data_IF_441121158049
#
_entry.id   IF_441121158049
#
_cell.length_a   1.000
_cell.length_b   1.000
_cell.length_c   1.000
_cell.angle_alpha   90.00
_cell.angle_beta   90.00
_cell.angle_gamma   90.00
#
_symmetry.space_group_name_H-M   'P 1'
#
loop_
_entity.id
_entity.type
_entity.pdbx_description
1 polymer ?
#
# COMPACT_ATOMS: atom_id res chain seq x y z
N UNK A 1 2.63 7.12 1.60
CA UNK A 1 1.77 5.87 2.22
C UNK A 1 1.01 4.97 1.71
N UNK A 2 1.82 3.81 1.87
CA UNK A 2 1.46 2.23 0.98
C UNK A 2 0.54 1.50 1.80
N UNK A 3 -0.24 0.91 0.74
CA UNK A 3 -1.77 0.70 1.76
C UNK A 3 -1.21 -1.23 1.14
N UNK A 4 -1.86 -1.63 2.59
CA UNK A 4 -1.95 -3.18 2.28
C UNK A 4 -2.58 -3.56 1.10
N UNK A 5 -2.88 -5.20 1.14
CA UNK A 5 -4.07 -5.56 0.33
C UNK A 5 -5.36 -5.32 0.29
N UNK A 6 -5.79 -5.47 -0.87
CA UNK A 6 -7.52 -5.24 -1.09
C UNK A 6 -7.88 -3.49 -0.42
N UNK A 7 -6.64 -2.61 0.19
CA UNK A 7 -6.74 -1.31 0.13
C UNK A 7 -6.82 -0.38 -0.47
N UNK A 8 -7.14 1.45 -0.36
CA UNK A 8 -7.17 1.90 -1.50
C UNK A 8 -6.47 3.37 -0.78
N UNK A 9 -6.07 4.28 -1.12
CA UNK A 9 -5.45 5.23 -0.57
C UNK A 9 -6.77 6.16 -0.17
N UNK A 10 -7.80 6.44 0.16
CA UNK A 10 -9.32 6.97 0.74
C UNK A 10 -9.10 6.33 2.11
N UNK A 11 -8.64 5.33 2.50
CA UNK A 11 -9.00 4.41 3.74
C UNK A 11 -7.65 5.11 4.49
N UNK A 12 -6.67 5.56 4.01
CA UNK A 12 -5.79 6.36 5.28
C UNK A 12 -5.88 8.07 5.56
N UNK A 13 -7.15 8.68 4.68
CA UNK A 13 -8.04 10.01 5.24
C UNK A 13 -7.67 9.96 6.92
N UNK A 14 -8.47 9.19 7.52
CA UNK A 14 -8.47 9.29 8.82
C UNK A 14 -7.20 9.65 9.48
N UNK A 15 -6.26 8.45 9.27
CA UNK A 15 -5.08 9.05 9.92
C UNK A 15 -4.28 9.94 9.76
N UNK A 16 -4.59 10.37 8.29
CA UNK A 16 -3.48 11.76 7.59
C UNK A 16 -4.69 13.20 8.86
N UNK A 17 -5.93 13.12 8.54
CA UNK A 17 -6.60 13.92 9.31
C UNK A 17 -6.04 13.79 11.06
N UNK A 18 -5.96 12.36 11.30
CA UNK A 18 -5.61 12.87 12.77
C UNK A 18 -4.32 13.13 13.31
N UNK A 19 -3.59 12.90 11.73
CA UNK A 19 -2.02 13.30 12.87
C UNK A 19 -1.53 14.40 12.30
N UNK A 20 -2.59 15.17 11.15
CA UNK A 20 -2.50 16.58 10.74
C UNK A 20 -2.96 17.59 11.96
N UNK A 21 -4.04 16.65 12.49
CA UNK A 21 -5.06 18.11 13.63
C UNK A 21 -4.76 18.02 14.67
N UNK A 22 -3.50 16.58 15.83
CA UNK A 22 -2.81 16.15 16.76
C UNK A 22 -1.30 16.99 16.97
N UNK A 23 -0.80 17.59 16.37
CA UNK A 23 0.67 17.45 16.24
C UNK A 23 1.31 16.26 16.35
N UNK A 24 1.18 15.54 15.73
CA UNK A 24 1.38 14.16 16.11
C UNK A 24 2.71 13.97 15.57
N UNK A 25 2.49 14.37 14.34
CA UNK A 25 4.47 15.07 13.53
C UNK A 25 5.51 16.45 14.06
N UNK A 26 6.45 15.97 14.20
CA UNK A 26 6.82 16.74 14.57
C UNK A 26 6.83 18.37 13.96
N UNK A 27 6.17 19.47 14.64
CA UNK A 27 5.47 20.45 14.15
C UNK A 27 7.14 21.13 12.81
N UNK A 28 6.95 21.02 11.89
CA UNK A 28 7.34 21.77 10.58
C UNK A 28 6.22 22.16 9.78
N UNK A 29 5.95 23.78 9.48
CA UNK A 29 5.12 23.89 8.67
C UNK A 29 5.41 23.31 7.45
N UNK A 30 4.49 22.31 6.66
CA UNK A 30 5.26 22.30 4.98
C UNK A 30 5.08 20.61 5.34
N UNK A 31 4.80 20.27 5.93
CA UNK A 31 4.36 18.85 5.55
C UNK A 31 3.46 17.99 4.84
N UNK A 32 3.55 17.14 3.90
CA UNK A 32 3.21 16.98 2.46
C UNK A 32 2.64 15.52 2.44
N UNK A 33 1.03 15.46 2.95
CA UNK A 33 0.71 13.43 3.18
C UNK A 33 0.06 12.87 1.85
N UNK A 34 0.95 11.90 1.40
CA UNK A 34 0.28 11.33 0.12
C UNK A 34 0.03 9.43 0.62
N UNK A 35 -0.93 9.34 0.41
CA UNK A 35 -1.16 8.13 0.13
C UNK A 35 -2.06 7.57 -1.70
N UNK A 36 -1.41 6.89 -2.19
CA UNK A 36 -1.69 6.60 -3.43
C UNK A 36 -2.35 5.00 -3.71
N UNK A 37 -2.98 4.90 -4.53
CA UNK A 37 -3.61 3.68 -5.13
C UNK A 37 -2.53 3.01 -5.58
N UNK A 38 -2.24 1.93 -5.36
CA UNK A 38 -1.33 1.12 -5.98
C UNK A 38 -2.42 0.66 -7.56
N UNK A 39 -1.30 0.05 -8.46
CA UNK A 39 -1.91 -0.43 -9.76
C UNK A 39 -2.75 -1.68 -9.36
N UNK A 40 -4.41 -2.17 -9.84
CA UNK A 40 -5.21 -2.54 -9.31
C UNK A 40 -6.75 -2.51 -8.48
N UNK A 41 -5.83 -0.99 -7.68
CA UNK A 41 -6.78 -1.18 -6.30
C UNK A 41 -7.53 0.38 -6.64
N UNK A 42 -8.24 0.83 -5.94
CA UNK A 42 -9.11 2.57 -6.15
C UNK A 42 -9.18 2.21 -7.59
N UNK A 43 -8.45 3.87 -7.24
CA UNK A 43 -8.97 4.48 -9.27
C UNK A 43 -7.39 4.30 -10.19
N UNK A 44 -6.43 3.10 -9.48
CA UNK A 44 -5.30 2.81 -10.15
C UNK A 44 -5.28 1.95 -11.13
N UNK A 45 -5.08 1.87 -12.56
CA UNK A 45 -5.33 0.79 -13.67
C UNK A 45 -4.59 -0.39 -13.32
N UNK A 46 -5.25 -1.96 -13.66
CA UNK A 46 -4.19 -2.79 -13.80
C UNK A 46 -3.00 -2.66 -15.05
N UNK A 47 -3.51 -1.12 -15.76
CA UNK A 47 -2.95 -1.53 -17.01
C UNK A 47 -1.44 -0.54 -17.06
N UNK A 48 -1.45 -0.04 -15.43
CA UNK A 48 -0.06 0.69 -15.31
C UNK A 48 1.10 -0.12 -15.06
N UNK A 49 0.45 -1.78 -14.20
CA UNK A 49 1.32 -2.78 -14.23
C UNK A 49 0.84 -4.02 -14.31
N UNK A 50 1.11 -4.14 -15.79
CA UNK A 50 0.21 -5.69 -16.58
C UNK A 50 0.39 -6.87 -15.36
N UNK A 51 2.07 -7.22 -15.28
CA UNK A 51 2.79 -7.85 -14.63
C UNK A 51 3.51 -7.71 -13.15
N UNK A 52 2.37 -7.65 -11.96
CA UNK A 52 3.06 -7.23 -11.20
C UNK A 52 3.83 -8.34 -9.95
N UNK A 53 3.95 -9.39 -10.40
CA UNK A 53 4.73 -10.37 -10.19
C UNK A 53 6.39 -10.10 -10.15
N UNK A 54 6.19 -9.59 -11.55
CA UNK A 54 7.71 -9.10 -11.61
C UNK A 54 7.97 -7.97 -11.10
N UNK A 55 7.93 -7.44 -10.68
CA UNK A 55 8.30 -6.13 -9.50
C UNK A 55 7.70 -4.92 -10.17
N UNK A 56 8.36 -4.12 -10.24
CA UNK A 56 8.56 -2.25 -10.40
C UNK A 56 7.15 -1.54 -9.76
N UNK A 57 6.09 -2.29 -8.67
CA UNK A 57 5.39 -1.29 -8.19
C UNK A 57 6.11 0.12 -7.26
N UNK A 58 7.08 -0.01 -6.47
CA UNK A 58 8.33 0.56 -5.96
C UNK A 58 8.98 1.47 -7.10
N UNK A 59 9.22 1.16 -8.10
CA UNK A 59 9.87 2.44 -9.09
C UNK A 59 8.43 3.32 -9.53
N UNK A 60 7.40 2.74 -9.88
CA UNK A 60 5.95 3.57 -9.88
C UNK A 60 6.27 4.79 -8.79
N UNK A 61 6.17 4.00 -7.71
CA UNK A 61 6.32 5.28 -6.21
C UNK A 61 7.12 6.18 -6.52
N UNK A 62 8.48 5.63 -6.71
CA UNK A 62 9.58 6.75 -6.75
C UNK A 62 9.51 7.85 -7.43
N UNK A 63 8.70 7.30 -9.38
CA UNK A 63 8.82 8.26 -10.02
C UNK A 63 7.54 9.59 -10.25
N UNK A 64 6.48 8.66 -9.04
CA UNK A 64 5.59 9.57 -8.70
C UNK A 64 5.75 10.59 -8.09
N UNK A 65 6.79 10.00 -6.64
CA UNK A 65 7.15 11.06 -5.78
C UNK A 65 8.29 11.90 -6.46
N UNK A 66 9.38 11.74 -7.45
CA UNK A 66 9.74 12.85 -7.82
C UNK A 66 8.91 14.15 -9.29
N UNK A 67 8.00 12.90 -9.48
CA UNK A 67 6.87 14.30 -10.01
C UNK A 67 5.80 15.00 -9.51
N UNK A 68 5.91 14.59 -8.23
CA UNK A 68 5.24 15.89 -7.48
C UNK A 68 5.97 16.56 -6.68
N UNK A 69 7.32 16.16 -6.36
CA UNK A 69 8.56 16.89 -6.11
C UNK A 69 9.07 17.73 -6.90
N UNK A 70 8.75 17.34 -8.32
CA UNK A 70 9.13 18.95 -9.88
C UNK A 70 8.24 19.57 -10.05
N UNK A 71 6.50 19.16 -9.55
CA UNK A 71 5.72 20.13 -9.58
C UNK A 71 6.10 21.15 -8.07
N UNK A 72 6.77 21.36 -7.30
CA UNK A 72 7.29 21.94 -6.25
C UNK A 72 8.97 22.71 -6.86
N UNK A 73 9.29 22.55 -7.79
CA UNK A 73 10.34 22.64 -8.17
C UNK A 73 11.77 21.90 -7.03
N UNK A 74 11.27 21.06 -6.65
CA UNK A 74 12.43 20.34 -5.51
C UNK A 74 12.71 18.61 -6.30
N UNK A 75 14.01 18.24 -5.16
CA UNK A 75 14.47 17.34 -5.82
C UNK A 75 14.21 16.33 -4.60
N UNK A 76 14.65 14.95 -4.61
CA UNK A 76 14.80 13.99 -3.36
C UNK A 76 15.52 14.32 -2.18
N UNK A 77 16.53 14.68 -2.60
CA UNK A 77 17.59 15.36 -1.66
C UNK A 77 17.02 16.53 -0.66
N UNK A 78 16.77 17.43 -1.40
CA UNK A 78 16.04 18.27 -1.05
C UNK A 78 14.83 18.27 0.20
N UNK A 79 14.22 17.17 0.24
CA UNK A 79 12.71 16.84 1.26
C UNK A 79 13.52 15.75 1.73
N UNK A 80 13.13 16.00 3.39
CA UNK A 80 13.12 14.52 4.57
C UNK A 80 11.66 13.76 3.80
N UNK A 81 11.94 12.66 4.13
CA UNK A 81 10.75 11.50 3.71
C UNK A 81 10.75 10.36 4.52
N UNK A 82 9.41 10.59 5.10
CA UNK A 82 8.59 9.67 6.14
C UNK A 82 7.85 8.47 5.15
N UNK A 83 8.53 7.15 5.10
CA UNK A 83 7.61 5.98 4.37
C UNK A 83 6.67 5.10 5.47
N UNK A 84 5.02 5.57 5.41
CA UNK A 84 4.35 4.43 6.07
C UNK A 84 3.91 3.29 5.22
N UNK A 85 4.06 2.14 5.45
CA UNK A 85 3.55 1.27 5.03
C UNK A 85 2.80 0.07 5.97
N UNK A 86 1.41 -0.34 5.29
CA UNK A 86 0.66 -1.34 6.11
C UNK A 86 0.55 -2.91 5.57
N UNK A 87 0.79 -4.33 6.14
CA UNK A 87 0.64 -5.52 5.44
C UNK A 87 1.66 -5.67 4.43
N UNK A 88 0.84 -5.89 3.25
CA UNK A 88 1.33 -6.18 1.84
C UNK A 88 2.26 -4.80 1.68
N UNK A 89 1.81 -3.45 1.92
CA UNK A 89 3.00 -2.64 1.48
C UNK A 89 3.98 -2.52 1.86
N UNK A 90 4.48 -2.82 3.02
CA UNK A 90 5.63 -2.98 3.83
C UNK A 90 6.65 -3.65 2.88
N UNK A 91 6.69 -4.64 2.00
CA UNK A 91 7.59 -4.96 1.10
C UNK A 91 7.95 -4.01 0.12
N UNK A 92 7.19 -3.06 -0.55
CA UNK A 92 7.41 -2.03 -1.39
C UNK A 92 8.11 -1.04 -0.65
N UNK A 93 7.95 -0.83 0.91
CA UNK A 93 8.69 0.12 1.72
C UNK A 93 9.94 -0.11 1.86
N UNK A 94 10.49 -1.28 2.22
CA UNK A 94 11.89 -2.07 1.80
C UNK A 94 12.36 -1.67 0.72
N UNK A 95 11.91 -1.74 -0.68
CA UNK A 95 13.24 -1.84 -1.61
C UNK A 95 12.91 -0.22 -2.14
N UNK A 96 11.89 0.77 -1.41
CA UNK A 96 12.06 2.09 -1.62
C UNK A 96 12.91 2.86 -0.62
N UNK A 97 13.02 2.50 0.62
CA UNK A 97 14.19 2.73 1.52
C UNK A 97 15.59 1.95 0.91
N UNK A 98 15.80 1.35 0.21
CA UNK A 98 16.83 0.65 -0.27
C UNK A 98 17.41 1.26 -1.25
N UNK A 99 16.15 1.76 -2.01
CA UNK A 99 16.87 2.51 -3.36
C UNK A 99 16.58 3.93 -2.84
N UNK A 100 16.25 5.42 -1.78
CA UNK A 100 16.18 6.19 -1.16
C UNK A 100 17.14 6.50 0.04
N UNK A 101 18.13 5.10 0.41
CA UNK A 101 18.67 4.94 1.90
C UNK A 101 18.96 6.34 2.50
N UNK A 102 19.94 7.06 1.65
CA UNK A 102 19.98 8.28 2.29
C UNK A 102 19.20 10.05 2.14
N UNK A 103 18.17 9.64 1.95
CA UNK A 103 16.49 10.53 2.04
C UNK A 103 15.38 10.07 2.61
N UNK A 104 15.40 8.94 3.17
CA UNK A 104 14.25 8.50 3.88
C UNK A 104 14.75 8.40 5.64
N UNK A 105 14.21 9.26 6.06
CA UNK A 105 14.83 9.67 7.14
C UNK A 105 14.06 8.33 8.73
N UNK A 106 12.80 7.93 8.08
CA UNK A 106 12.11 7.29 8.70
C UNK A 106 11.22 6.36 7.65
N UNK A 107 11.01 4.56 8.61
CA UNK A 107 9.99 3.82 7.76
C UNK A 107 9.22 3.28 8.77
N UNK A 108 8.15 4.05 8.93
CA UNK A 108 6.65 2.73 9.70
C UNK A 108 6.18 2.19 9.37
N UNK A 109 6.35 0.96 9.69
CA UNK A 109 5.80 -0.31 9.05
C UNK A 109 4.60 -0.66 10.29
N UNK A 110 3.62 -0.62 9.80
CA UNK A 110 2.26 -1.07 10.26
C UNK A 110 1.57 -2.62 10.34
N UNK A 111 1.65 -3.72 11.33
CA UNK A 111 1.01 -5.01 10.80
C UNK A 111 1.25 -5.49 9.92
N UNK A 112 2.49 -5.93 9.33
CA UNK A 112 3.19 -6.82 8.82
C UNK A 112 3.91 -7.68 8.56
N UNK A 113 4.31 -9.03 8.24
CA UNK A 113 5.65 -9.88 8.61
C UNK A 113 6.49 -9.71 7.76
N UNK A 114 7.87 -9.74 7.78
CA UNK A 114 8.49 -9.70 7.30
C UNK A 114 9.34 -10.94 7.49
N UNK A 115 10.00 -12.35 6.77
CA UNK A 115 10.33 -13.53 6.88
C UNK A 115 11.95 -13.63 6.86
N UNK A 116 12.59 -12.12 6.83
CA UNK A 116 13.67 -11.90 6.62
C UNK A 116 14.88 -13.07 5.84
N UNK A 117 13.89 -13.65 5.57
CA UNK A 117 14.85 -14.99 4.03
C UNK A 117 14.82 -14.48 2.65
N UNK A 118 15.84 -15.22 2.02
CA UNK A 118 15.75 -14.94 0.51
C UNK A 118 15.22 -16.72 0.46
N UNK A 119 13.98 -16.93 0.72
CA UNK A 119 13.47 -18.12 0.04
C UNK A 119 12.89 -18.08 -1.14
N UNK A 120 13.78 -18.64 -2.04
CA UNK A 120 13.44 -17.94 -3.47
C UNK A 120 11.67 -18.32 -3.43
N UNK A 121 10.76 -17.05 -3.83
CA UNK A 121 9.37 -17.47 -4.07
C UNK A 121 9.14 -18.97 -4.72
N UNK A 122 8.44 -19.89 -4.12
CA UNK A 122 8.06 -21.03 -4.42
C UNK A 122 7.75 -20.95 -6.26
N UNK A 123 8.12 -21.74 -7.16
CA UNK A 123 7.95 -21.13 -8.35
C UNK A 123 6.29 -20.21 -8.95
N UNK A 124 6.72 -19.39 -9.46
CA UNK A 124 5.77 -18.97 -9.64
C UNK A 124 4.32 -19.48 -10.38
N UNK A 125 3.79 -19.87 -9.57
CA UNK A 125 2.26 -20.81 -9.63
C UNK A 125 1.11 -20.08 -10.14
N UNK A 126 0.92 -19.58 -11.35
CA UNK A 126 0.10 -18.76 -11.79
C UNK A 126 -1.70 -19.33 -11.56
N UNK A 127 -1.66 -21.10 -11.51
CA UNK A 127 -2.82 -22.11 -11.30
C UNK A 127 -2.86 -22.00 -9.68
N UNK A 128 -1.89 -21.90 -8.58
CA UNK A 128 -2.38 -21.94 -7.30
C UNK A 128 -2.90 -20.59 -7.09
N UNK A 129 -2.39 -19.66 -7.28
CA UNK A 129 -2.96 -17.94 -7.03
C UNK A 129 -4.53 -17.53 -7.63
N UNK A 130 -4.78 -18.59 -9.21
CA UNK A 130 -6.28 -18.76 -9.27
C UNK A 130 -7.08 -19.17 -8.43
N UNK A 131 -6.46 -20.89 -7.90
CA UNK A 131 -7.33 -20.99 -6.68
C UNK A 131 -7.38 -20.23 -5.49
N UNK A 132 -6.48 -19.64 -4.94
CA UNK A 132 -6.26 -19.22 -4.09
C UNK A 132 -7.17 -17.37 -4.38
N UNK A 133 -7.16 -17.14 -5.10
CA UNK A 133 -7.97 -16.21 -5.64
C UNK A 133 -9.68 -16.00 -5.83
N UNK A 134 -10.36 -17.70 -6.13
CA UNK A 134 -11.10 -18.44 -5.87
C UNK A 134 -11.86 -18.22 -4.37
N UNK A 135 -11.02 -18.66 -3.63
CA UNK A 135 -11.39 -19.15 -1.95
C UNK A 135 -11.35 -17.71 -1.28
N UNK A 136 -10.13 -16.99 -1.59
CA UNK A 136 -10.59 -16.05 -1.27
C UNK A 136 -11.70 -14.65 -1.28
N UNK A 137 -12.07 -14.54 -3.12
CA UNK A 137 -13.59 -14.43 -3.48
C UNK A 137 -14.69 -14.82 -2.82
N UNK A 138 -14.41 -16.30 -2.33
CA UNK A 138 -15.87 -16.80 -1.71
C UNK A 138 -15.82 -16.72 -0.08
N UNK A 139 -14.65 -16.38 0.49
CA UNK A 139 -14.85 -16.31 1.93
C UNK A 139 -14.47 -14.54 2.78
N UNK A 140 -14.38 -13.59 1.92
CA UNK A 140 -13.79 -12.46 2.35
C UNK A 140 -14.46 -11.75 3.26
N UNK A 141 -15.32 -11.68 2.29
CA UNK A 141 -16.59 -10.60 3.01
C UNK A 141 -17.17 -11.24 4.39
N UNK A 142 -17.16 -12.52 4.73
CA UNK A 142 -17.14 -13.62 5.99
C UNK A 142 -16.10 -12.83 6.89
N UNK A 143 -14.97 -13.02 6.61
CA UNK A 143 -13.68 -12.53 7.35
C UNK A 143 -13.42 -11.19 7.49
N UNK A 144 -14.28 -10.19 6.68
CA UNK A 144 -14.31 -9.19 7.00
C UNK A 144 -14.91 -8.32 8.33
N UNK A 145 -16.01 -9.69 8.89
CA UNK A 145 -16.95 -9.20 10.21
C UNK A 145 -15.54 -9.33 11.21
N UNK A 146 -14.53 -10.05 11.22
CA UNK A 146 -13.38 -10.17 11.99
C UNK A 146 -12.18 -8.87 12.36
N UNK A 147 -12.99 -8.35 11.04
CA UNK A 147 -11.81 -7.12 11.32
C UNK A 147 -12.42 -5.72 11.70
N UNK A 148 -13.93 -5.60 11.81
CA UNK A 148 -14.86 -4.61 11.92
C UNK A 148 -15.20 -4.85 13.54
N UNK A 149 -14.26 -3.56 14.33
CA UNK A 149 -14.60 -3.62 15.80
C UNK A 149 -15.92 -3.06 16.28
N UNK A 150 -16.61 -2.37 17.17
CA UNK A 150 -17.49 -1.72 17.25
C UNK A 150 -17.56 -0.05 17.52
N UNK A 151 -15.95 0.12 17.50
CA UNK A 151 -15.64 1.65 17.07
C UNK A 151 -15.51 1.45 15.43
N UNK A 152 -15.65 0.86 14.40
CA UNK A 152 -15.56 0.79 12.98
C UNK A 152 -16.86 2.05 12.50
N UNK A 153 -16.58 2.37 11.89
CA UNK A 153 -17.42 4.07 11.09
C UNK A 153 -18.53 2.71 9.65
N UNK A 154 -19.56 2.71 10.35
CA UNK A 154 -20.34 1.90 9.47
C UNK A 154 -20.09 2.71 7.99
N UNK A 155 -19.69 3.71 7.86
CA UNK A 155 -19.20 4.24 6.24
C UNK A 155 -18.19 3.17 5.82
N UNK A 156 -17.32 3.21 6.36
CA UNK A 156 -15.85 3.02 6.09
C UNK A 156 -16.01 1.43 6.17
N UNK A 157 -16.73 0.63 6.99
CA UNK A 157 -17.06 -0.87 6.73
C UNK A 157 -17.83 -1.20 5.47
N UNK A 158 -18.77 -0.61 5.29
CA UNK A 158 -19.60 -0.10 3.66
C UNK A 158 -18.63 -0.02 2.43
N UNK A 159 -17.63 0.84 2.79
CA UNK A 159 -16.53 0.78 1.46
C UNK A 159 -16.04 -0.03 1.40
N UNK A 160 -15.11 -0.28 2.32
CA UNK A 160 -14.52 -2.30 2.23
C UNK A 160 -14.70 -3.06 1.90
N UNK A 161 -16.29 -3.33 2.32
CA UNK A 161 -16.76 -4.25 1.58
C UNK A 161 -17.33 -3.94 0.27
N UNK A 162 -17.44 -2.90 -0.18
CA UNK A 162 -17.85 -2.74 -1.48
C UNK A 162 -16.52 -2.71 -2.50
N UNK A 163 -15.57 -2.29 -1.80
CA UNK A 163 -14.07 -2.36 -2.55
C UNK A 163 -13.63 -4.02 -2.54
N UNK A 164 -14.03 -5.18 -1.54
CA UNK A 164 -13.75 -6.61 -1.68
C UNK A 164 -14.33 -6.92 -2.44
N UNK A 165 -15.38 -6.46 -2.70
CA UNK A 165 -16.59 -7.00 -4.07
C UNK A 165 -16.05 -7.07 -5.34
N UNK A 166 -14.79 -6.19 -5.61
CA UNK A 166 -14.89 -5.18 -6.88
C UNK A 166 -13.68 -5.58 -7.25
N UNK A 167 -13.00 -5.87 -5.65
CA UNK A 167 -11.51 -6.79 -6.37
C UNK A 167 -10.91 -7.85 -6.86
N UNK A 168 -9.95 -7.67 -7.90
CA UNK A 168 -9.35 -8.66 -8.94
C UNK A 168 -8.60 -9.32 -7.73
N UNK A 169 -9.12 -10.41 -6.92
CA UNK A 169 -8.18 -11.20 -6.65
C UNK A 169 -7.23 -11.59 -6.61
N UNK A 170 -6.91 -12.01 -8.06
CA UNK A 170 -5.99 -12.79 -8.90
C UNK A 170 -4.54 -11.46 -8.78
N UNK A 171 -5.02 -10.34 -9.29
CA UNK A 171 -4.30 -9.29 -9.61
C UNK A 171 -3.50 -8.87 -8.32
N UNK A 172 -4.34 -9.09 -7.04
CA UNK A 172 -4.09 -8.88 -5.90
C UNK A 172 -2.85 -9.46 -5.06
N UNK A 173 -3.16 -10.45 -5.33
CA UNK A 173 -2.45 -11.72 -4.94
C UNK A 173 -1.09 -12.01 -5.61
N UNK A 174 -1.27 -11.74 -7.36
CA UNK A 174 0.00 -11.26 -7.72
C UNK A 174 0.92 -10.84 -7.33
N UNK A 175 0.25 -9.69 -7.04
CA UNK A 175 0.87 -8.26 -6.02
C UNK A 175 1.40 -8.79 -5.00
N UNK A 176 0.82 -9.99 -3.77
CA UNK A 176 1.52 -9.94 -2.95
C UNK A 176 2.98 -11.39 -3.07
N UNK A 177 3.14 -11.65 -4.11
CA UNK A 177 4.20 -12.91 -4.49
C UNK A 177 5.14 -12.10 -4.98
N UNK A 178 5.73 -12.06 -3.65
CA UNK A 178 7.28 -11.81 -3.36
C UNK A 178 7.88 -12.38 -2.30
#
# INVERSE_FOLDING_TARGET
>A
MIHGWGCQATHYIPLITHLTTHSLTPETPGDLYIAIDLPGHGQSPKSALPEPEKGGIPKLILRLCAEVLDCFGLQHDQTEKVVYAHSMGIFMAFEIYSSLKNVISHVILLDGAHSGGSVPPERFDLEKIREQAVQFKGGIQDQLDLYFGPRTLKEFERETRNGFATLDFEYALRMSYW
#
